data_IF_133727752615
#
_entry.id   IF_133727752615
#
_cell.length_a   1.000
_cell.length_b   1.000
_cell.length_c   1.000
_cell.angle_alpha   90.00
_cell.angle_beta   90.00
_cell.angle_gamma   90.00
#
_symmetry.space_group_name_H-M   'P 1'
#
loop_
_entity.id
_entity.type
_entity.pdbx_description
1 polymer ?
#
# COMPACT_ATOMS: atom_id res chain seq x y z
N UNK A 1 11.75 26.38 -7.33
CA UNK A 1 10.38 24.98 -7.58
C UNK A 1 10.42 24.14 -8.40
N UNK A 2 11.58 23.89 -9.31
CA UNK A 2 11.54 22.96 -10.07
C UNK A 2 12.56 21.55 -9.56
N UNK A 3 13.75 22.11 -8.15
CA UNK A 3 14.20 20.96 -7.25
C UNK A 3 12.98 20.44 -6.40
N UNK A 4 12.09 20.90 -5.77
CA UNK A 4 11.08 20.24 -5.10
C UNK A 4 9.87 19.33 -6.06
N UNK A 5 10.09 19.75 -7.05
CA UNK A 5 9.05 18.37 -8.12
C UNK A 5 10.12 17.62 -8.55
N UNK A 6 11.06 17.39 -8.43
CA UNK A 6 12.21 16.44 -8.97
C UNK A 6 12.38 15.65 -7.89
N UNK A 7 12.56 16.38 -6.58
CA UNK A 7 12.64 15.47 -5.08
C UNK A 7 11.21 14.58 -5.23
N UNK A 8 10.25 15.27 -5.09
CA UNK A 8 9.18 14.41 -4.92
C UNK A 8 8.86 13.54 -5.96
N UNK A 9 9.23 13.65 -7.34
CA UNK A 9 8.71 12.78 -8.37
C UNK A 9 9.90 11.34 -7.58
N UNK A 10 11.24 11.73 -7.83
CA UNK A 10 12.27 10.44 -6.92
C UNK A 10 11.91 9.87 -5.81
N UNK A 11 10.87 10.14 -4.78
CA UNK A 11 10.44 9.67 -3.96
C UNK A 11 9.55 8.73 -4.12
N UNK A 12 8.36 9.26 -5.17
CA UNK A 12 7.34 8.71 -5.71
C UNK A 12 8.16 7.28 -6.30
N UNK A 13 8.94 7.63 -6.91
CA UNK A 13 9.17 6.34 -7.91
C UNK A 13 10.15 5.18 -6.97
N UNK A 14 10.46 5.90 -6.04
CA UNK A 14 11.56 4.55 -5.08
C UNK A 14 10.16 4.07 -3.99
N UNK A 15 9.25 5.38 -3.64
CA UNK A 15 7.78 4.59 -2.47
C UNK A 15 7.03 3.43 -4.00
N UNK A 16 7.15 3.58 -5.11
CA UNK A 16 5.90 2.83 -6.39
C UNK A 16 7.07 1.78 -5.70
N UNK A 17 7.98 1.99 -6.50
CA UNK A 17 8.91 0.16 -6.03
C UNK A 17 8.97 -0.61 -5.14
N UNK A 18 8.91 0.26 -3.81
CA UNK A 18 8.32 -0.84 -2.76
C UNK A 18 7.03 -1.30 -2.44
N UNK A 19 6.32 -0.60 -3.18
CA UNK A 19 4.82 -0.73 -2.40
C UNK A 19 4.44 -1.82 -3.80
N UNK A 20 4.95 -1.79 -4.98
CA UNK A 20 4.96 -2.70 -6.07
C UNK A 20 5.50 -4.24 -6.42
N UNK A 21 7.00 -4.02 -6.21
CA UNK A 21 7.83 -4.91 -5.43
C UNK A 21 8.03 -4.69 -4.33
N UNK A 22 7.69 -5.37 -2.96
CA UNK A 22 8.72 -4.80 -1.82
C UNK A 22 9.34 -6.41 -1.63
N UNK A 23 10.39 -6.01 -2.44
CA UNK A 23 11.45 -7.45 -2.54
C UNK A 23 12.22 -7.76 -1.37
N UNK A 24 12.06 -8.44 -0.49
CA UNK A 24 12.73 -9.06 0.83
C UNK A 24 11.97 -8.64 1.84
N UNK A 25 10.72 -8.33 1.90
CA UNK A 25 9.60 -7.81 2.52
C UNK A 25 8.47 -9.17 3.00
N UNK A 26 8.20 -9.25 4.13
CA UNK A 26 7.32 -10.10 4.30
C UNK A 26 5.85 -9.62 3.88
N UNK A 27 5.16 -10.41 2.76
CA UNK A 27 3.61 -10.45 2.41
C UNK A 27 2.54 -9.76 4.08
N UNK A 28 1.05 -9.46 3.81
CA UNK A 28 0.44 -9.23 4.38
C UNK A 28 -0.57 -10.40 4.59
N UNK A 29 -1.00 -11.41 5.56
CA UNK A 29 -1.93 -12.50 5.90
C UNK A 29 -2.99 -11.89 6.42
N UNK A 30 -3.68 -12.02 6.01
CA UNK A 30 -5.33 -11.76 6.04
C UNK A 30 -6.20 -12.71 6.67
N UNK A 31 -5.85 -13.15 7.87
CA UNK A 31 -7.10 -14.35 8.60
C UNK A 31 -8.51 -14.09 7.85
N UNK A 32 -8.82 -14.94 7.56
CA UNK A 32 -10.34 -15.33 7.92
C UNK A 32 -11.14 -16.38 8.46
N UNK A 33 -10.05 -16.91 9.06
CA UNK A 33 -10.80 -17.81 9.92
C UNK A 33 -11.16 -19.54 9.87
N UNK A 34 -11.03 -20.61 10.03
CA UNK A 34 -11.16 -22.05 9.34
C UNK A 34 -9.67 -22.27 8.70
N UNK A 35 -8.40 -22.02 9.27
CA UNK A 35 -6.97 -21.50 8.77
C UNK A 35 -7.04 -21.55 7.58
N UNK A 36 -8.02 -20.41 6.62
CA UNK A 36 -7.91 -19.44 5.39
C UNK A 36 -7.17 -18.42 5.51
N UNK A 37 -6.20 -17.78 4.82
CA UNK A 37 -5.55 -16.42 4.80
C UNK A 37 -5.58 -16.25 3.69
N UNK A 38 -5.94 -14.99 3.28
CA UNK A 38 -5.59 -14.11 2.05
C UNK A 38 -3.99 -13.76 1.90
N UNK A 39 -3.21 -13.55 1.28
CA UNK A 39 -1.75 -13.47 0.97
C UNK A 39 -1.93 -12.15 0.41
N UNK A 40 -1.61 -11.14 0.87
CA UNK A 40 -1.10 -9.87 0.16
C UNK A 40 0.43 -9.35 -0.01
N UNK A 41 0.42 -9.34 -1.37
CA UNK A 41 2.15 -9.30 -1.89
C UNK A 41 2.82 -8.12 -2.10
N UNK A 42 1.60 -7.52 -2.06
CA UNK A 42 1.80 -5.73 -2.98
C UNK A 42 0.46 -5.29 -2.93
N UNK A 43 0.72 -3.56 -3.32
CA UNK A 43 -0.26 -3.04 -3.60
C UNK A 43 -1.53 -2.97 -4.62
N UNK A 44 -1.11 -3.87 -5.54
CA UNK A 44 -2.31 -4.30 -6.45
C UNK A 44 -2.62 -5.26 -6.18
N UNK A 45 -2.06 -6.34 -4.99
CA UNK A 45 -2.96 -7.59 -4.16
C UNK A 45 -4.03 -7.04 -3.49
N UNK A 46 -3.06 -5.53 -2.76
CA UNK A 46 -4.17 -5.14 -1.62
C UNK A 46 -5.20 -4.62 -2.20
N UNK A 47 -5.11 -3.44 -3.31
CA UNK A 47 -6.31 -3.13 -4.51
C UNK A 47 -7.18 -3.71 -4.73
N UNK A 48 -6.80 -5.17 -5.15
CA UNK A 48 -7.83 -6.25 -5.92
C UNK A 48 -8.50 -6.96 -4.35
N UNK A 49 -7.55 -6.79 -3.64
CA UNK A 49 -8.73 -7.45 -2.25
C UNK A 49 -9.01 -6.56 -0.90
N UNK A 50 -9.22 -5.81 -1.20
CA UNK A 50 -9.69 -4.58 -0.57
C UNK A 50 -11.18 -4.64 0.46
N UNK A 51 -11.94 -5.28 -0.31
CA UNK A 51 -13.36 -6.25 0.01
C UNK A 51 -13.15 -6.56 1.46
N UNK A 52 -12.02 -7.63 1.53
CA UNK A 52 -11.50 -8.92 2.22
C UNK A 52 -11.75 -8.26 3.59
N UNK A 53 -11.03 -6.40 3.44
CA UNK A 53 -10.47 -6.50 5.10
C UNK A 53 -11.52 -5.14 5.77
N UNK A 54 -11.79 -5.68 7.14
CA UNK A 54 -12.42 -5.11 7.72
C UNK A 54 -11.65 -3.45 8.57
N UNK A 55 -12.11 -2.84 9.29
CA UNK A 55 -12.06 -1.80 9.42
C UNK A 55 -11.28 -2.36 10.95
N UNK A 56 -10.63 -3.23 11.69
CA UNK A 56 -10.06 -3.60 12.85
C UNK A 56 -9.01 -4.31 12.38
N UNK A 57 -8.79 -4.40 11.11
CA UNK A 57 -7.46 -4.81 10.19
C UNK A 57 -6.74 -3.34 9.79
N UNK A 58 -7.82 -2.16 9.66
CA UNK A 58 -7.05 -1.00 9.09
C UNK A 58 -5.57 -0.35 10.02
N UNK A 59 -5.32 -0.85 11.25
CA UNK A 59 -4.34 -0.35 11.95
C UNK A 59 -3.30 -1.22 11.74
N UNK A 60 -3.26 -2.96 11.95
CA UNK A 60 -2.45 -3.62 10.92
C UNK A 60 -2.00 -3.39 9.78
N UNK A 61 -3.01 -3.02 8.95
CA UNK A 61 -2.45 -2.52 7.37
C UNK A 61 -1.78 -1.43 7.18
N UNK A 62 -2.13 -0.46 7.88
CA UNK A 62 -1.06 0.62 8.54
C UNK A 62 0.38 0.49 8.48
N UNK A 63 0.65 -0.39 9.87
CA UNK A 63 1.65 -0.84 10.20
C UNK A 63 2.39 -1.43 9.22
N UNK A 64 1.92 -2.59 8.10
CA UNK A 64 2.28 -3.12 6.95
C UNK A 64 2.79 -2.43 5.70
N UNK A 65 1.99 -0.86 5.47
CA UNK A 65 2.26 -0.01 4.54
C UNK A 65 3.42 0.64 5.19
N UNK A 66 3.35 0.98 6.32
CA UNK A 66 4.50 2.06 7.30
C UNK A 66 6.06 1.21 7.21
N UNK A 67 5.89 -0.49 7.02
CA UNK A 67 7.13 -0.86 6.76
C UNK A 67 7.86 -1.29 5.33
N UNK A 68 6.56 -0.88 4.48
CA UNK A 68 7.05 -0.96 3.25
C UNK A 68 7.16 0.34 2.89
N UNK A 69 7.41 1.26 3.49
CA UNK A 69 8.10 2.59 3.36
C UNK A 69 7.14 3.78 3.60
N UNK A 70 5.62 3.44 3.42
CA UNK A 70 4.50 4.83 3.37
C UNK A 70 4.10 4.87 4.43
N UNK A 71 4.87 5.53 4.76
CA UNK A 71 4.51 6.89 6.57
C UNK A 71 3.32 7.40 5.99
N UNK A 72 3.09 7.95 5.06
CA UNK A 72 1.85 9.12 4.75
C UNK A 72 0.73 8.00 4.79
N UNK A 73 0.42 7.19 4.26
CA UNK A 73 -0.67 6.36 3.91
C UNK A 73 -1.26 5.98 5.27
N UNK A 74 0.15 5.03 5.80
CA UNK A 74 -0.38 4.64 7.30
C UNK A 74 -0.71 5.57 8.05
N UNK A 75 -0.09 6.69 8.44
CA UNK A 75 -0.68 7.84 9.09
C UNK A 75 -1.91 8.37 8.83
N UNK A 76 -2.61 8.51 7.39
CA UNK A 76 -3.88 8.99 7.25
C UNK A 76 -4.86 7.48 7.49
N UNK A 77 -4.50 6.43 7.42
CA UNK A 77 -5.61 5.50 7.98
C UNK A 77 -5.87 5.18 8.86
N UNK A 78 -4.50 5.53 10.45
CA UNK A 78 -4.24 4.84 12.10
C UNK A 78 -5.66 6.68 12.11
N UNK A 79 -5.27 7.66 10.90
CA UNK A 79 -6.43 8.98 11.89
C UNK A 79 -7.83 9.17 11.48
N UNK A 80 -7.88 8.04 10.28
CA UNK A 80 -9.07 7.87 9.88
C UNK A 80 -9.41 6.29 9.49
N UNK A 81 -9.13 5.47 10.36
CA UNK A 81 -9.39 3.76 9.63
C UNK A 81 -10.71 3.59 8.94
N UNK A 82 -12.11 4.45 9.09
CA UNK A 82 -13.46 4.27 8.95
C UNK A 82 -12.69 4.22 6.92
N UNK A 83 -11.74 5.24 6.81
CA UNK A 83 -11.85 5.21 5.46
C UNK A 83 -10.92 4.38 4.81
N UNK A 84 -10.10 3.55 5.40
CA UNK A 84 -8.54 2.91 4.59
C UNK A 84 -8.88 2.79 3.60
N UNK A 85 -9.73 1.93 3.01
CA UNK A 85 -10.49 1.43 1.22
C UNK A 85 -10.24 2.86 0.61
N UNK A 86 -10.87 4.16 0.88
CA UNK A 86 -10.14 5.01 -0.13
C UNK A 86 -9.06 5.18 -0.03
N UNK A 87 -8.49 5.47 0.99
CA UNK A 87 -7.14 5.88 0.96
C UNK A 87 -6.11 5.03 0.44
N UNK A 88 -6.47 3.80 0.27
CA UNK A 88 -5.50 3.02 -0.38
C UNK A 88 -6.10 2.61 -1.99
N UNK A 89 -7.18 2.81 -2.44
CA UNK A 89 -7.26 3.57 -3.83
C UNK A 89 -6.53 4.48 -4.28
N UNK A 90 -7.11 5.44 -3.22
CA UNK A 90 -6.26 7.16 -4.18
C UNK A 90 -5.07 6.33 -3.78
N UNK A 91 -4.03 6.36 -2.57
CA UNK A 91 -2.46 5.84 -2.75
C UNK A 91 -2.19 4.99 -4.22
N UNK A 92 -2.94 3.86 -4.60
CA UNK A 92 -2.90 3.17 -5.66
C UNK A 92 -2.64 3.66 -7.18
N UNK A 93 -3.65 4.69 -7.02
CA UNK A 93 -3.91 5.94 -8.41
C UNK A 93 -2.73 6.57 -8.69
N UNK A 94 -2.50 7.61 -7.09
CA UNK A 94 -1.40 8.25 -7.18
C UNK A 94 0.02 7.48 -7.62
N UNK A 95 0.26 6.44 -7.10
CA UNK A 95 1.82 5.30 -7.49
C UNK A 95 1.47 5.00 -8.61
N UNK A 96 0.71 4.22 -9.42
CA UNK A 96 0.87 3.60 -10.64
C UNK A 96 0.84 4.27 -11.96
N UNK A 97 1.07 5.57 -11.59
CA UNK A 97 1.76 6.46 -12.57
C UNK A 97 3.16 6.42 -12.88
N UNK A 98 3.59 6.11 -11.40
CA UNK A 98 5.10 5.90 -11.38
C UNK A 98 5.42 4.74 -11.60
N UNK A 99 5.07 3.35 -11.51
CA UNK A 99 5.33 2.11 -11.27
C UNK A 99 5.40 1.60 -12.67
N UNK A 100 6.76 2.11 -13.36
CA UNK A 100 6.34 1.01 -15.05
C UNK A 100 6.10 -0.08 -14.62
N UNK A 101 4.96 -0.33 -15.63
CA UNK A 101 4.70 -1.95 -15.80
C UNK A 101 5.63 -2.04 -17.08
N UNK A 102 7.11 -2.82 -16.40
CA UNK A 102 7.67 -3.46 -17.28
C UNK A 102 7.06 -4.74 -17.64
N UNK A 103 6.41 -4.70 -18.71
CA UNK A 103 5.32 -5.93 -19.39
C UNK A 103 6.71 -7.06 -19.50
N UNK A 104 6.70 -7.91 -18.39
CA UNK A 104 7.25 -9.05 -19.31
C UNK A 104 7.11 -9.90 -19.99
#
# INVERSE_FOLDING_TARGET
MVRRIKEKKEAFLKLSSSLFEPVGKNPYYLFRGNHTSITIRNLTDLRDNLDAFTKEEAHWLASWLEYLGDNECAGQIRGRPEKFKHIIMERYNDLREFYPLTIA
#
